data_IF_480211959396
#
_entry.id   IF_480211959396
#
_cell.length_a   1.000
_cell.length_b   1.000
_cell.length_c   1.000
_cell.angle_alpha   90.00
_cell.angle_beta   90.00
_cell.angle_gamma   90.00
#
_symmetry.space_group_name_H-M   'P 1'
#
loop_
_entity.id
_entity.type
_entity.pdbx_description
1 polymer ?
#
# COMPACT_ATOMS: atom_id res chain seq x y z
N UNK A 1 -17.50 6.03 18.74
CA UNK A 1 -17.50 8.30 18.75
C UNK A 1 -17.58 7.93 16.73
N UNK A 2 -19.06 8.93 16.19
CA UNK A 2 -18.58 8.54 14.64
C UNK A 2 -17.39 10.14 14.44
N UNK A 3 -16.75 9.38 13.91
CA UNK A 3 -15.25 10.73 13.13
C UNK A 3 -16.44 11.63 12.12
N UNK A 4 -17.07 12.79 12.36
CA UNK A 4 -17.50 13.78 11.65
C UNK A 4 -16.05 13.81 10.57
N UNK A 5 -16.90 13.70 9.21
CA UNK A 5 -15.85 13.50 7.73
C UNK A 5 -15.25 15.16 7.97
N UNK A 6 -13.81 15.19 7.71
CA UNK A 6 -13.51 16.75 7.42
C UNK A 6 -14.07 16.82 6.15
N UNK A 7 -14.69 18.43 6.21
CA UNK A 7 -15.08 18.95 5.56
C UNK A 7 -14.39 19.29 4.37
N UNK A 8 -14.13 18.74 2.71
CA UNK A 8 -13.71 19.05 1.77
C UNK A 8 -13.16 20.51 1.39
N UNK A 9 -11.62 20.34 1.67
CA UNK A 9 -11.33 21.74 1.32
C UNK A 9 -11.38 22.20 0.04
N UNK A 10 -11.93 23.63 -0.18
CA UNK A 10 -12.67 24.45 -1.36
C UNK A 10 -11.24 24.47 -2.18
N UNK A 11 -10.82 24.06 -2.96
CA UNK A 11 -9.60 23.97 -3.72
C UNK A 11 -10.07 25.45 -4.22
N UNK A 12 -10.78 25.64 -5.10
CA UNK A 12 -11.83 26.43 -5.88
C UNK A 12 -11.37 27.96 -5.30
N UNK A 13 -11.39 28.02 -3.86
CA UNK A 13 -11.55 29.40 -3.55
C UNK A 13 -9.94 29.91 -2.69
N UNK A 14 -9.29 29.05 -3.37
CA UNK A 14 -7.44 29.34 -3.00
C UNK A 14 -7.09 29.77 -4.23
N UNK A 15 -6.59 30.64 -4.96
CA UNK A 15 -5.56 31.61 -5.76
C UNK A 15 -4.24 30.38 -6.20
N UNK A 16 -3.91 30.30 -7.23
CA UNK A 16 -3.55 29.16 -7.61
C UNK A 16 -1.94 29.54 -7.17
N UNK A 17 -1.28 30.32 -6.57
CA UNK A 17 0.13 30.33 -5.97
C UNK A 17 -0.32 29.80 -4.45
N UNK A 18 -1.42 29.87 -4.03
CA UNK A 18 -1.30 29.28 -2.78
C UNK A 18 -1.51 27.38 -2.62
N UNK A 19 -2.36 27.04 -3.57
CA UNK A 19 -2.81 25.64 -4.33
C UNK A 19 -1.33 24.97 -4.35
N UNK A 20 -0.89 25.84 -5.33
CA UNK A 20 0.88 25.28 -5.69
C UNK A 20 1.84 25.45 -4.62
N UNK A 21 2.16 26.06 -3.53
CA UNK A 21 3.04 26.73 -2.55
C UNK A 21 2.43 25.70 -1.70
N UNK A 22 1.12 25.36 -1.26
CA UNK A 22 1.14 24.09 -0.59
C UNK A 22 1.51 22.62 -0.85
N UNK A 23 1.65 22.35 -2.07
CA UNK A 23 1.95 21.31 -2.74
C UNK A 23 3.51 21.05 -2.49
N UNK A 24 4.28 22.39 -2.86
CA UNK A 24 5.54 22.34 -2.31
C UNK A 24 6.76 22.38 -1.33
N UNK A 25 6.02 22.76 -0.60
CA UNK A 25 6.04 23.10 1.15
C UNK A 25 6.29 21.30 1.81
N UNK A 26 5.85 20.69 1.24
CA UNK A 26 5.46 18.98 1.80
C UNK A 26 7.20 18.33 1.45
N UNK A 27 7.25 16.99 2.14
CA UNK A 27 7.76 16.50 2.28
C UNK A 27 8.66 15.76 0.96
N UNK A 28 7.74 16.06 -0.46
CA UNK A 28 7.88 15.62 -1.61
C UNK A 28 7.58 13.81 -1.20
N UNK A 29 7.78 13.38 -2.36
CA UNK A 29 7.49 11.49 -2.79
C UNK A 29 8.15 10.50 -1.79
N UNK A 30 9.35 11.29 -1.59
CA UNK A 30 10.61 10.80 -1.38
C UNK A 30 10.23 9.60 0.71
N UNK A 31 9.54 10.20 1.40
CA UNK A 31 9.00 9.44 2.69
C UNK A 31 7.92 8.43 2.41
N UNK A 32 7.42 8.03 1.14
CA UNK A 32 5.82 7.42 0.93
C UNK A 32 6.68 6.29 0.01
N UNK A 33 7.88 6.62 -0.93
CA UNK A 33 8.45 5.21 -1.20
C UNK A 33 9.52 4.33 -0.35
N UNK A 34 10.15 5.88 0.69
CA UNK A 34 10.93 5.24 1.62
C UNK A 34 9.35 3.83 2.68
N UNK A 35 8.42 4.37 2.52
CA UNK A 35 7.20 3.28 3.46
C UNK A 35 7.16 2.08 2.78
N UNK A 36 7.04 2.14 1.27
CA UNK A 36 6.27 1.28 0.38
C UNK A 36 7.51 0.00 0.32
N UNK A 37 9.10 0.75 0.23
CA UNK A 37 10.05 -0.12 0.16
C UNK A 37 10.07 -0.61 1.84
N UNK A 38 10.02 -0.29 3.13
CA UNK A 38 9.74 -0.82 4.48
C UNK A 38 8.66 -1.86 4.32
N UNK A 39 7.44 -1.68 3.56
CA UNK A 39 6.60 -2.56 3.79
C UNK A 39 6.39 -3.99 3.13
N UNK A 40 7.42 -3.77 1.41
CA UNK A 40 7.93 -4.61 0.83
C UNK A 40 8.68 -5.70 1.71
N UNK A 41 9.77 -4.94 2.18
CA UNK A 41 10.84 -6.04 3.23
C UNK A 41 9.64 -6.28 4.31
N UNK A 42 8.84 -6.19 5.41
CA UNK A 42 8.19 -6.81 5.84
C UNK A 42 6.93 -7.82 5.16
N UNK A 43 6.54 -7.98 4.42
CA UNK A 43 6.33 -8.70 3.24
C UNK A 43 6.73 -9.58 3.05
N UNK A 44 8.05 -9.54 2.58
CA UNK A 44 9.32 -10.49 2.84
C UNK A 44 9.53 -11.81 3.79
N UNK A 45 9.68 -10.47 4.52
CA UNK A 45 9.91 -11.15 5.95
C UNK A 45 8.86 -12.03 6.84
N UNK A 46 7.76 -11.59 6.65
CA UNK A 46 6.40 -12.53 7.34
C UNK A 46 6.61 -13.79 6.16
N UNK A 47 6.64 -13.81 4.80
CA UNK A 47 6.63 -15.20 4.07
C UNK A 47 7.81 -15.92 4.81
N UNK A 48 8.95 -15.39 4.97
CA UNK A 48 9.56 -16.30 4.88
C UNK A 48 9.55 -17.04 6.53
N UNK A 49 9.01 -16.54 7.80
CA UNK A 49 8.78 -16.67 9.03
C UNK A 49 7.07 -17.86 8.43
N UNK A 50 6.97 -17.39 7.89
CA UNK A 50 5.41 -18.49 7.37
C UNK A 50 5.80 -19.75 6.55
N UNK A 51 6.97 -19.83 5.96
CA UNK A 51 7.96 -20.75 5.27
C UNK A 51 8.56 -21.65 6.18
N UNK A 52 9.31 -21.02 6.86
CA UNK A 52 10.05 -21.67 8.10
C UNK A 52 9.00 -22.36 8.49
N UNK A 53 8.08 -21.95 9.54
CA UNK A 53 7.15 -22.81 10.29
C UNK A 53 6.43 -23.80 9.91
N UNK A 54 6.13 -23.52 8.52
CA UNK A 54 5.55 -24.41 7.73
C UNK A 54 6.32 -26.03 7.22
N UNK A 55 7.55 -25.34 7.40
CA UNK A 55 8.82 -26.60 7.17
C UNK A 55 8.97 -27.09 8.20
N UNK A 56 9.32 -26.51 9.44
CA UNK A 56 9.40 -27.01 10.87
C UNK A 56 8.08 -28.24 11.17
N UNK A 57 6.78 -27.31 10.98
CA UNK A 57 6.08 -28.60 11.17
C UNK A 57 6.28 -29.75 10.21
N UNK A 58 6.51 -29.66 8.82
CA UNK A 58 6.70 -30.50 7.85
C UNK A 58 7.80 -31.58 8.65
N UNK A 59 8.74 -30.85 8.84
CA UNK A 59 9.84 -31.96 9.97
C UNK A 59 9.63 -32.60 11.08
N UNK A 60 8.86 -31.85 12.03
CA UNK A 60 8.20 -32.10 13.19
C UNK A 60 7.50 -33.71 12.68
N UNK A 61 6.32 -33.24 12.00
CA UNK A 61 5.58 -34.45 11.56
C UNK A 61 6.17 -35.84 11.07
N UNK A 62 7.32 -35.81 10.40
CA UNK A 62 8.01 -37.19 9.35
C UNK A 62 8.74 -37.28 10.69
N UNK A 63 9.17 -37.38 12.06
CA UNK A 63 9.72 -38.19 13.14
C UNK A 63 8.57 -38.14 14.63
N UNK A 64 7.45 -37.43 14.30
CA UNK A 64 6.61 -37.14 15.64
C UNK A 64 4.73 -37.51 15.20
N UNK A 65 4.55 -38.91 15.62
CA UNK A 65 3.49 -39.36 15.07
C UNK A 65 2.47 -39.54 16.21
N UNK A 66 1.31 -39.42 15.76
CA UNK A 66 -0.21 -39.50 17.07
C UNK A 66 -1.19 -38.27 17.15
N UNK A 67 -1.94 -38.59 18.03
CA UNK A 67 -2.83 -37.66 18.18
C UNK A 67 -2.15 -36.48 19.19
N UNK A 68 -1.00 -36.19 19.75
CA UNK A 68 -0.34 -35.39 19.92
C UNK A 68 0.01 -34.11 19.32
N UNK A 69 0.54 -35.09 17.83
CA UNK A 69 1.68 -34.01 16.76
C UNK A 69 0.33 -33.58 15.83
N UNK A 70 -0.97 -34.19 15.33
CA UNK A 70 -2.11 -33.88 14.85
C UNK A 70 -2.71 -32.36 15.52
N UNK A 71 -2.73 -32.53 16.95
CA UNK A 71 -3.12 -31.42 17.66
C UNK A 71 -1.98 -30.17 17.77
N UNK A 72 -0.90 -30.81 17.54
CA UNK A 72 0.45 -29.27 17.74
C UNK A 72 -0.03 -28.57 16.18
N UNK A 73 0.40 -29.78 14.94
CA UNK A 73 -0.38 -29.13 13.66
C UNK A 73 -1.84 -28.37 13.49
N UNK A 74 -2.34 -28.90 13.82
CA UNK A 74 -3.98 -28.04 13.90
C UNK A 74 -4.07 -27.19 14.48
N UNK A 75 -3.26 -26.74 16.02
CA UNK A 75 -2.99 -25.53 16.38
C UNK A 75 -1.95 -24.39 15.88
N UNK A 76 -1.21 -25.20 15.08
CA UNK A 76 -0.13 -24.37 14.78
C UNK A 76 -0.75 -23.22 12.99
N UNK A 77 -1.16 -23.95 12.19
CA UNK A 77 -2.01 -24.03 10.99
C UNK A 77 -2.29 -22.48 11.03
N UNK A 78 -3.64 -21.94 12.31
CA UNK A 78 -4.29 -21.07 11.59
C UNK A 78 -2.85 -19.74 12.15
N UNK A 79 -1.83 -20.05 11.97
CA UNK A 79 -0.81 -18.93 13.11
C UNK A 79 -0.17 -18.68 11.15
N UNK A 80 0.19 -19.77 10.95
CA UNK A 80 0.60 -19.81 8.89
C UNK A 80 0.10 -18.92 8.32
N UNK A 81 -1.52 -19.45 8.40
CA UNK A 81 -2.44 -18.78 7.47
C UNK A 81 -2.96 -16.94 7.99
N UNK A 82 -2.22 -16.80 8.72
CA UNK A 82 -2.46 -15.43 9.57
C UNK A 82 -1.45 -14.84 9.08
N UNK A 83 0.41 -15.32 9.21
CA UNK A 83 0.91 -14.94 8.31
C UNK A 83 0.91 -14.34 7.07
N UNK A 84 0.35 -15.23 6.66
CA UNK A 84 0.34 -15.09 4.94
C UNK A 84 -0.94 -13.96 4.71
N UNK A 85 -1.90 -13.63 5.54
CA UNK A 85 -2.53 -12.89 5.24
C UNK A 85 -1.80 -11.52 5.12
N UNK A 86 -1.22 -11.56 6.94
CA UNK A 86 -0.33 -10.33 6.95
C UNK A 86 0.72 -10.03 5.82
N UNK A 87 1.42 -10.94 5.08
CA UNK A 87 1.89 -10.26 3.53
C UNK A 87 1.27 -9.82 2.65
N UNK A 88 0.06 -10.37 2.19
CA UNK A 88 -0.80 -9.47 1.54
C UNK A 88 -1.22 -7.81 1.98
N UNK A 89 -1.55 -7.82 3.34
CA UNK A 89 -1.93 -6.71 4.01
C UNK A 89 -0.74 -5.78 3.48
N UNK A 90 0.33 -6.59 4.08
CA UNK A 90 1.95 -5.45 3.40
C UNK A 90 2.08 -5.03 2.31
N UNK A 91 2.25 -6.31 1.25
CA UNK A 91 1.72 -5.97 0.41
C UNK A 91 0.85 -4.52 -0.36
N UNK A 92 -0.44 -4.90 -0.13
CA UNK A 92 -1.30 -4.01 -0.37
C UNK A 92 -0.74 -2.07 0.19
N UNK A 93 -0.30 -2.53 1.34
CA UNK A 93 0.28 -0.98 1.74
C UNK A 93 1.29 -0.69 1.10
N UNK A 94 2.39 -1.68 0.56
CA UNK A 94 3.29 -0.71 -0.33
C UNK A 94 2.86 -0.49 -1.29
N UNK A 95 1.97 -1.20 -2.25
CA UNK A 95 1.26 -0.50 -3.24
C UNK A 95 0.19 0.74 -3.06
N UNK A 96 0.25 0.93 -2.01
CA UNK A 96 -0.80 2.19 -1.58
C UNK A 96 0.16 3.36 -1.73
N UNK A 97 1.29 3.29 -0.51
CA UNK A 97 2.58 4.39 -0.11
C UNK A 97 2.97 4.73 -2.03
N UNK A 98 3.37 3.63 -2.39
CA UNK A 98 3.73 4.16 -3.52
C UNK A 98 2.77 5.21 -4.44
N UNK A 99 1.57 4.22 -4.35
CA UNK A 99 0.61 4.78 -5.24
C UNK A 99 0.49 6.43 -5.12
N UNK A 100 0.24 6.76 -3.58
CA UNK A 100 0.66 8.19 -2.70
C UNK A 100 1.39 9.36 -3.32
N UNK A 101 2.61 8.49 -3.55
CA UNK A 101 4.23 8.96 -3.86
C UNK A 101 3.70 9.64 -5.46
N UNK A 102 3.21 8.96 -6.47
CA UNK A 102 2.47 8.89 -7.99
C UNK A 102 1.93 10.20 -7.75
N UNK A 103 0.90 9.94 -6.94
CA UNK A 103 -0.31 11.08 -6.82
C UNK A 103 0.48 12.37 -6.64
N UNK A 104 0.95 12.50 -5.59
CA UNK A 104 1.74 13.40 -5.04
C UNK A 104 2.37 14.13 -6.47
N UNK A 105 3.44 13.31 -7.27
CA UNK A 105 4.20 13.95 -8.30
C UNK A 105 3.42 14.05 -8.99
N UNK A 106 1.94 13.79 -10.07
CA UNK A 106 1.18 13.87 -10.85
C UNK A 106 0.48 15.32 -10.61
N UNK A 107 0.35 15.82 -9.32
CA UNK A 107 -0.44 16.70 -8.72
C UNK A 107 0.53 18.29 -9.17
N UNK A 108 2.22 18.02 -8.61
CA UNK A 108 3.39 18.92 -8.89
C UNK A 108 2.97 18.93 -10.33
N UNK A 109 3.25 18.30 -11.33
CA UNK A 109 3.25 18.47 -12.76
C UNK A 109 2.12 18.70 -13.16
N UNK A 110 0.66 18.85 -12.36
CA UNK A 110 -0.04 19.37 -13.40
C UNK A 110 -0.47 20.47 -13.10
N UNK A 111 0.27 20.86 -11.64
CA UNK A 111 -0.24 22.36 -11.22
C UNK A 111 0.45 23.53 -11.78
N UNK A 112 -0.22 24.62 -11.99
CA UNK A 112 0.86 25.55 -13.00
C UNK A 112 2.06 26.16 -11.95
N UNK A 113 3.17 25.85 -12.38
CA UNK A 113 4.54 26.19 -11.86
C UNK A 113 4.55 27.97 -11.21
N UNK A 114 4.79 27.65 -9.91
CA UNK A 114 5.00 29.34 -9.42
C UNK A 114 5.84 30.39 -10.57
N UNK A 115 6.90 29.89 -11.49
CA UNK A 115 7.55 31.44 -12.32
C UNK A 115 6.77 31.46 -13.29
N UNK A 116 5.41 30.48 -13.85
CA UNK A 116 4.41 30.78 -15.11
C UNK A 116 3.52 32.10 -14.27
N UNK A 117 3.23 31.91 -13.16
CA UNK A 117 2.23 32.21 -12.18
C UNK A 117 2.66 33.91 -12.03
N UNK A 118 4.03 33.71 -11.53
CA UNK A 118 4.60 35.18 -11.59
C UNK A 118 5.22 36.01 -12.86
N UNK A 119 5.74 34.91 -13.95
CA UNK A 119 5.52 36.01 -15.01
C UNK A 119 3.82 36.63 -15.37
N UNK A 120 2.83 35.75 -15.55
CA UNK A 120 1.65 36.03 -15.88
C UNK A 120 1.12 37.60 -14.96
N UNK A 121 1.72 37.60 -13.78
CA UNK A 121 1.42 39.24 -13.06
C UNK A 121 2.53 40.12 -13.55
N UNK A 122 3.65 39.55 -13.79
CA UNK A 122 4.59 40.46 -14.38
C UNK A 122 4.27 41.07 -15.77
N UNK A 123 3.95 40.42 -16.84
CA UNK A 123 2.98 40.53 -17.81
C UNK A 123 1.74 41.45 -17.60
N UNK A 124 1.21 41.26 -16.84
CA UNK A 124 -0.15 41.86 -16.34
C UNK A 124 0.24 43.09 -16.17
N UNK A 125 1.20 43.93 -15.22
CA UNK A 125 1.76 45.04 -14.91
C UNK A 125 2.26 45.77 -15.80
N UNK A 126 3.27 45.10 -16.43
CA UNK A 126 3.13 46.06 -17.76
C UNK A 126 2.34 46.36 -18.99
N UNK A 127 1.45 45.37 -19.43
CA UNK A 127 0.27 45.99 -20.18
C UNK A 127 -0.34 47.09 -19.84
N UNK A 128 -0.87 47.04 -18.34
CA UNK A 128 -1.21 47.97 -17.39
C UNK A 128 -0.36 49.65 -17.71
N UNK A 129 0.61 49.11 -17.61
CA UNK A 129 1.62 50.39 -17.38
C UNK A 129 1.81 51.21 -18.79
N UNK A 130 1.63 50.38 -20.02
CA UNK A 130 1.35 50.53 -21.21
C UNK A 130 0.38 50.60 -22.03
N UNK A 131 -0.78 50.57 -21.16
CA UNK A 131 -2.05 50.77 -21.69
C UNK A 131 -2.77 52.12 -22.01
N UNK A 132 -1.85 52.84 -22.75
CA UNK A 132 -1.92 54.51 -22.88
C UNK A 132 -3.42 54.35 -24.29
N UNK A 133 -4.16 55.16 -24.25
CA UNK A 133 -5.86 54.79 -24.82
C UNK A 133 -6.61 53.81 -25.25
N UNK A 134 -6.10 52.35 -24.26
CA UNK A 134 -6.86 51.20 -24.13
C UNK A 134 -6.26 50.78 -25.29
N UNK A 135 -4.99 50.36 -25.32
CA UNK A 135 -4.66 49.92 -26.84
C UNK A 135 -3.69 48.44 -26.33
N UNK A 136 -3.80 47.88 -24.96
CA UNK A 136 -4.06 47.12 -24.47
C UNK A 136 -5.16 46.01 -23.52
N UNK A 137 -6.29 47.13 -23.82
CA UNK A 137 -7.26 46.58 -23.12
C UNK A 137 -7.59 44.82 -23.07
N UNK A 138 -7.49 44.43 -24.87
CA UNK A 138 -7.97 42.99 -25.23
C UNK A 138 -6.69 41.83 -24.68
N UNK A 139 -5.30 42.75 -24.66
CA UNK A 139 -3.86 42.23 -24.05
C UNK A 139 -4.18 41.56 -22.49
N UNK A 140 -4.80 42.51 -21.77
CA UNK A 140 -4.93 42.60 -20.60
C UNK A 140 -5.92 41.46 -20.35
N UNK A 141 -7.43 41.70 -20.93
CA UNK A 141 -7.92 40.47 -20.44
C UNK A 141 -8.19 39.33 -20.90
N UNK A 142 -6.65 38.82 -21.74
CA UNK A 142 -6.27 37.48 -22.12
C UNK A 142 -5.76 37.01 -20.87
N UNK A 143 -4.66 38.05 -20.46
CA UNK A 143 -3.92 37.39 -18.97
C UNK A 143 -4.67 37.18 -18.40
N UNK A 144 -5.70 37.85 -17.87
CA UNK A 144 -6.66 37.81 -16.84
C UNK A 144 -7.38 36.71 -17.26
N UNK A 145 -7.90 36.05 -18.12
CA UNK A 145 -8.51 35.14 -18.56
C UNK A 145 -7.44 34.13 -17.91
N UNK A 146 -6.26 34.06 -18.64
CA UNK A 146 -5.07 33.12 -18.38
C UNK A 146 -5.32 32.89 -16.93
N UNK A 147 -4.76 33.63 -16.01
CA UNK A 147 -4.77 33.58 -14.55
C UNK A 147 -6.33 32.80 -13.83
N UNK A 148 -7.28 34.12 -14.15
CA UNK A 148 -8.26 33.60 -13.62
C UNK A 148 -9.12 32.37 -13.87
N UNK A 149 -9.32 31.88 -14.92
CA UNK A 149 -9.48 30.88 -15.38
C UNK A 149 -9.01 29.53 -15.91
N UNK A 150 -7.70 29.73 -16.94
CA UNK A 150 -6.77 28.83 -16.91
C UNK A 150 -6.09 27.99 -15.54
N UNK A 151 -5.29 29.13 -14.89
CA UNK A 151 -4.56 28.83 -13.98
C UNK A 151 -4.79 28.12 -12.40
N UNK A 152 -6.23 28.86 -12.16
CA UNK A 152 -7.09 29.03 -11.26
C UNK A 152 -7.50 27.54 -11.18
N UNK A 153 -8.12 27.17 -12.37
CA UNK A 153 -9.12 26.01 -12.48
C UNK A 153 -7.53 24.70 -12.33
N UNK A 154 -6.88 24.90 -12.85
CA UNK A 154 -6.07 23.71 -13.30
C UNK A 154 -5.24 23.42 -11.64
N UNK A 155 -4.87 24.57 -11.08
CA UNK A 155 -4.08 24.43 -9.93
C UNK A 155 -5.29 24.08 -8.78
N UNK A 156 -6.40 24.34 -8.58
CA UNK A 156 -7.80 23.80 -7.58
C UNK A 156 -7.84 22.20 -8.31
N UNK A 157 -7.85 22.05 -9.55
CA UNK A 157 -8.54 20.52 -9.93
C UNK A 157 -7.31 19.89 -9.99
N UNK A 158 -5.93 20.16 -10.06
CA UNK A 158 -4.89 19.08 -9.61
C UNK A 158 -5.16 19.02 -8.41
N UNK A 159 -5.66 20.01 -7.23
CA UNK A 159 -5.74 19.99 -5.28
C UNK A 159 -7.17 18.72 -5.61
N UNK A 160 -7.70 18.67 -6.18
CA UNK A 160 -8.82 18.19 -5.98
C UNK A 160 -8.34 16.59 -6.59
N UNK A 161 -7.99 16.09 -7.36
CA UNK A 161 -7.71 15.08 -7.77
C UNK A 161 -6.76 14.51 -6.71
N UNK A 162 -5.63 15.22 -6.22
CA UNK A 162 -4.92 14.70 -5.34
C UNK A 162 -5.56 14.29 -4.23
N UNK A 163 -6.18 14.78 -3.77
CA UNK A 163 -6.86 15.08 -2.44
C UNK A 163 -8.41 13.27 -2.73
N UNK A 164 -8.41 13.62 -3.75
CA UNK A 164 -9.83 12.16 -4.52
C UNK A 164 -8.49 10.66 -3.95
N UNK A 165 -7.57 10.52 -5.15
CA UNK A 165 -6.47 9.95 -4.66
C UNK A 165 -6.09 9.52 -3.15
N UNK A 166 -5.72 10.62 -2.70
CA UNK A 166 -5.38 9.99 -0.97
C UNK A 166 -5.98 9.48 -0.42
N UNK A 167 -7.34 10.06 -0.32
CA UNK A 167 -8.62 9.53 0.16
C UNK A 167 -8.72 7.77 -0.44
N UNK A 168 -8.37 7.21 -1.05
CA UNK A 168 -8.71 5.89 -1.90
C UNK A 168 -7.11 5.51 -0.92
N UNK A 169 -5.80 6.11 -1.39
CA UNK A 169 -4.65 5.37 -1.13
C UNK A 169 -4.62 5.36 0.85
N UNK A 170 -5.25 6.30 1.43
CA UNK A 170 -5.45 6.11 2.69
C UNK A 170 -6.62 4.75 3.05
N UNK A 171 -7.56 4.18 2.77
CA UNK A 171 -8.02 3.09 2.86
C UNK A 171 -7.60 1.96 3.86
N UNK A 172 -7.09 2.33 4.68
CA UNK A 172 -6.22 1.00 5.45
C UNK A 172 -7.66 0.01 6.11
N UNK A 173 -7.00 -1.33 5.03
CA UNK A 173 -8.08 -2.56 6.37
C UNK A 173 -7.52 -2.86 7.69
N UNK A 174 -8.22 -2.48 8.53
CA UNK A 174 -7.83 -2.95 9.80
C UNK A 174 -7.02 -4.61 10.04
N UNK A 175 -5.51 -4.50 10.41
CA UNK A 175 -5.21 -5.56 11.04
C UNK A 175 -6.00 -6.80 12.18
N UNK A 176 -6.04 -7.52 11.51
CA UNK A 176 -6.88 -8.23 12.64
C UNK A 176 -5.69 -9.75 13.50
N UNK A 177 -6.20 -9.28 14.45
CA UNK A 177 -5.05 -9.79 15.56
C UNK A 177 -5.06 -11.82 15.79
N UNK A 178 -3.97 -12.26 15.64
CA UNK A 178 -3.69 -13.99 15.60
C UNK A 178 -5.16 -14.23 16.88
N UNK A 179 -5.45 -14.93 16.60
CA UNK A 179 -5.59 -15.82 17.50
C UNK A 179 -4.72 -16.57 19.01
N UNK A 180 -4.63 -16.77 20.13
CA UNK A 180 -3.57 -18.00 20.89
C UNK A 180 -3.51 -18.91 20.38
N UNK A 181 -2.83 -19.47 19.88
CA UNK A 181 -1.52 -21.20 19.47
C UNK A 181 -2.48 -21.56 21.45
N UNK A 182 -2.27 -21.44 22.50
CA UNK A 182 -2.26 -21.77 23.32
C UNK A 182 -3.25 -20.74 24.04
N UNK A 183 -4.34 -21.57 24.38
CA UNK A 183 -5.46 -20.51 25.29
C UNK A 183 -4.98 -20.51 27.04
N UNK A 184 -4.53 -20.02 28.11
CA UNK A 184 -3.70 -20.29 29.49
C UNK A 184 -5.32 -20.73 29.95
N UNK A 185 -4.61 -21.76 30.99
CA UNK A 185 -6.09 -21.98 31.99
C UNK A 185 -6.94 -23.69 31.15
N UNK A 186 -6.65 -23.52 30.02
CA UNK A 186 -7.27 -25.09 29.28
C UNK A 186 -6.26 -25.92 28.90
N UNK A 187 -5.92 -26.37 30.43
CA UNK A 187 -5.38 -27.63 30.05
C UNK A 187 -6.03 -28.39 29.71
N UNK A 188 -6.05 -30.31 29.08
CA UNK A 188 -6.56 -31.04 29.35
C UNK A 188 -8.13 -31.57 28.71
N UNK A 189 -8.99 -30.28 29.41
CA UNK A 189 -10.47 -30.74 29.16
C UNK A 189 -10.70 -30.15 28.22
N UNK A 190 -11.16 -31.33 27.23
CA UNK A 190 -12.59 -31.27 27.40
C UNK A 190 -12.92 -31.48 25.57
N UNK A 191 -13.60 -30.53 25.01
CA UNK A 191 -14.79 -31.64 23.66
C UNK A 191 -13.75 -31.54 22.50
N UNK A 192 -12.82 -31.20 21.94
CA UNK A 192 -11.24 -31.58 21.51
C UNK A 192 -11.05 -33.01 21.71
N UNK A 193 -10.82 -33.10 22.96
CA UNK A 193 -10.36 -34.76 23.30
C UNK A 193 -11.04 -35.71 23.45
N UNK A 194 -12.54 -35.00 23.56
CA UNK A 194 -13.30 -36.58 23.86
C UNK A 194 -13.87 -36.28 22.02
N UNK A 195 -13.55 -35.19 20.99
CA UNK A 195 -13.99 -35.37 19.96
C UNK A 195 -13.01 -36.28 18.64
N UNK A 196 -11.53 -35.86 19.47
CA UNK A 196 -10.54 -36.72 19.08
C UNK A 196 -10.47 -38.08 19.03
N UNK A 197 -10.88 -38.76 20.25
CA UNK A 197 -11.32 -39.87 21.25
C UNK A 197 -12.03 -41.00 20.84
N UNK A 198 -13.20 -39.98 19.97
CA UNK A 198 -14.51 -40.80 19.23
C UNK A 198 -14.61 -40.93 17.83
N UNK A 199 -13.33 -40.08 17.29
CA UNK A 199 -13.34 -40.03 15.50
C UNK A 199 -12.36 -41.40 15.72
N UNK A 200 -12.99 -42.43 14.27
CA UNK A 200 -12.01 -43.83 13.81
C UNK A 200 -10.44 -43.19 13.73
N UNK A 201 -10.35 -44.68 13.84
CA UNK A 201 -8.23 -44.31 13.24
C UNK A 201 -8.18 -43.53 11.99
N UNK A 202 -8.88 -44.11 11.28
CA UNK A 202 -9.31 -43.94 9.50
C UNK A 202 -9.24 -42.23 9.38
N UNK A 203 -10.24 -41.93 9.98
CA UNK A 203 -10.57 -40.25 9.56
C UNK A 203 -9.19 -39.70 10.29
N UNK A 204 -8.57 -40.00 11.70
CA UNK A 204 -7.33 -39.55 12.01
C UNK A 204 -5.84 -39.48 10.90
N UNK A 205 -5.82 -40.71 10.19
CA UNK A 205 -5.20 -41.09 9.25
C UNK A 205 -5.20 -39.76 7.97
N UNK A 206 -6.74 -39.59 7.28
CA UNK A 206 -6.96 -38.85 6.56
C UNK A 206 -6.72 -37.58 6.58
N UNK A 207 -7.15 -37.21 7.76
CA UNK A 207 -6.91 -35.50 8.18
C UNK A 207 -5.53 -35.23 8.19
N UNK A 208 -4.56 -35.79 8.91
CA UNK A 208 -3.09 -36.20 8.81
C UNK A 208 -2.75 -35.59 7.63
N UNK A 209 -2.87 -36.59 6.35
CA UNK A 209 -2.01 -36.95 5.19
C UNK A 209 -3.20 -35.20 4.77
N UNK A 210 -4.26 -34.81 4.66
CA UNK A 210 -4.50 -33.68 4.24
C UNK A 210 -3.86 -32.89 5.01
N UNK A 211 -3.78 -32.68 6.37
CA UNK A 211 -2.85 -31.24 6.66
C UNK A 211 -1.19 -31.82 6.27
N UNK A 212 -0.34 -32.54 5.70
CA UNK A 212 0.81 -32.63 5.22
C UNK A 212 0.40 -32.33 3.92
N UNK A 213 -0.27 -32.04 3.14
CA UNK A 213 -0.48 -31.79 2.11
C UNK A 213 -1.05 -30.31 1.89
N UNK A 214 -1.57 -29.66 2.64
CA UNK A 214 -1.67 -27.98 2.58
C UNK A 214 -0.73 -27.56 2.45
N UNK A 215 0.51 -28.04 3.81
CA UNK A 215 1.44 -27.55 4.43
C UNK A 215 2.58 -28.20 3.34
N UNK A 216 2.66 -28.90 2.40
CA UNK A 216 3.64 -29.13 1.49
C UNK A 216 3.26 -28.18 0.08
N UNK A 217 1.60 -28.07 -0.15
CA UNK A 217 1.39 -27.13 -1.29
C UNK A 217 1.61 -25.47 -0.61
N UNK A 218 1.42 -24.84 0.60
CA UNK A 218 1.88 -23.91 0.92
C UNK A 218 3.29 -23.64 0.71
N UNK A 219 4.51 -24.49 1.38
CA UNK A 219 5.47 -24.42 1.14
C UNK A 219 5.67 -24.38 -0.59
N UNK A 220 5.25 -24.98 -1.58
CA UNK A 220 5.78 -25.06 -2.99
C UNK A 220 5.13 -23.72 -3.40
N UNK A 221 3.96 -23.00 -3.23
CA UNK A 221 3.71 -21.99 -4.21
C UNK A 221 4.75 -20.78 -3.10
N UNK A 222 5.05 -20.77 -1.96
CA UNK A 222 6.07 -19.73 -1.68
C UNK A 222 7.30 -19.65 -2.67
N UNK A 223 7.90 -20.77 -2.82
CA UNK A 223 8.88 -20.94 -3.47
C UNK A 223 8.90 -20.75 -4.86
N UNK A 224 7.92 -20.91 -5.40
CA UNK A 224 7.97 -20.52 -6.98
C UNK A 224 7.56 -18.88 -6.59
N UNK A 225 6.84 -17.99 -5.89
CA UNK A 225 6.89 -16.76 -5.58
C UNK A 225 8.06 -16.35 -5.82
N UNK A 226 8.92 -16.61 -4.48
CA UNK A 226 10.52 -16.08 -4.54
C UNK A 226 10.94 -16.20 -5.76
N UNK A 227 10.92 -17.32 -6.27
CA UNK A 227 11.88 -16.99 -7.90
C UNK A 227 11.17 -16.65 -8.53
N UNK A 228 9.92 -16.16 -8.72
CA UNK A 228 9.27 -15.63 -9.82
C UNK A 228 9.92 -14.04 -9.29
N UNK A 229 9.92 -13.93 -7.78
CA UNK A 229 10.53 -12.09 -7.58
C UNK A 229 11.41 -11.96 -7.28
N UNK A 230 12.74 -12.86 -7.35
CA UNK A 230 13.86 -13.06 -7.85
C UNK A 230 14.19 -12.52 -9.23
N UNK A 231 13.54 -13.33 -9.89
CA UNK A 231 13.36 -13.13 -11.55
C UNK A 231 13.29 -11.99 -12.43
N UNK A 232 12.15 -11.33 -11.46
CA UNK A 232 11.38 -9.78 -11.93
C UNK A 232 12.85 -8.87 -11.43
N UNK A 233 13.57 -9.18 -10.43
CA UNK A 233 14.29 -8.21 -9.75
C UNK A 233 15.16 -8.35 -10.66
N UNK A 234 16.06 -9.07 -10.95
CA UNK A 234 17.38 -9.26 -12.39
C UNK A 234 16.68 -8.53 -13.00
N UNK A 235 15.24 -8.83 -13.98
CA UNK A 235 14.99 -8.56 -15.29
C UNK A 235 15.49 -6.68 -15.03
N UNK A 236 14.36 -6.06 -13.91
CA UNK A 236 14.78 -4.65 -13.67
C UNK A 236 16.34 -4.25 -13.50
N UNK A 237 16.96 -5.41 -13.02
CA UNK A 237 18.35 -4.46 -13.16
C UNK A 237 18.99 -4.67 -13.75
N UNK A 238 18.85 -5.41 -14.71
CA UNK A 238 19.41 -5.91 -16.46
C UNK A 238 18.99 -4.49 -17.25
N UNK A 239 17.45 -4.52 -17.04
CA UNK A 239 16.86 -3.38 -17.96
C UNK A 239 17.52 -1.75 -17.36
N UNK A 240 17.74 -1.52 -15.90
CA UNK A 240 18.45 -0.36 -15.64
C UNK A 240 19.67 -0.24 -16.22
N UNK A 241 20.82 -1.41 -16.51
CA UNK A 241 22.23 -1.22 -16.88
C UNK A 241 21.86 -1.34 -18.17
N UNK A 242 20.87 -1.46 -19.00
CA UNK A 242 20.70 -1.60 -21.01
C UNK A 242 20.72 0.48 -20.92
N UNK A 243 19.86 0.94 -19.99
CA UNK A 243 19.86 2.25 -19.81
C UNK A 243 20.38 3.15 -19.98
N UNK A 244 21.92 2.72 -19.22
CA UNK A 244 22.88 3.35 -18.30
C UNK A 244 24.25 3.14 -19.47
N UNK A 245 23.86 2.66 -20.64
CA UNK A 245 25.10 2.70 -21.46
C UNK A 245 24.82 2.80 -22.73
#
# INVERSE_FOLDING_TARGET
>A
MVAVPPVPPTWFALPPEVNTARLMVGAGPAPMLQAASGWEGLAILLETQADELAGALSQLTSVWSGTASERAVAATMPMIMWLRTMVLQAQKRALQASAQASSYTLALTTTPPIPEIEQNHVTHAVLEATNFLGINTMPIGLNEMDYFVRMWNQAAGAMEAYHAETTVNLLFEPIVPMMPIVLPGVGETTAAAALASTAPRTAQGLARNATVEAISAISTMSSIKLAAGNAAAQANHAEQRAVGA
#
